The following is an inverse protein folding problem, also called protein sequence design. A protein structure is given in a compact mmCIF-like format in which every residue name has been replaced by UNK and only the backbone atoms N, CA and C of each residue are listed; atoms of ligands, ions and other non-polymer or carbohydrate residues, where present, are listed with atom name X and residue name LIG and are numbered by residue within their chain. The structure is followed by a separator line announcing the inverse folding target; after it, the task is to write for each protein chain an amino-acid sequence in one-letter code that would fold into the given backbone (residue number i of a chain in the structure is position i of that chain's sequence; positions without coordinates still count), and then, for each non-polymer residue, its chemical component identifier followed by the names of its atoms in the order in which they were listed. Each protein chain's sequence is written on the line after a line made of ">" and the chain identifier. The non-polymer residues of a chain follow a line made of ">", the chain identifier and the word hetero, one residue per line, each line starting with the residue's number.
data_IF_346176802276
#
_entry.id   IF_346176802276
#
_cell.length_a   1.000
_cell.length_b   1.000
_cell.length_c   1.000
_cell.angle_alpha   90.00
_cell.angle_beta   90.00
_cell.angle_gamma   90.00
#
_symmetry.space_group_name_H-M   'P 1'
#
loop_
_entity.id
_entity.type
_entity.pdbx_description
1 polymer ?
#
# COMPACT_ATOMS: atom_id res chain seq x y z
N UNK A 1 8.76 0.64 13.89
CA UNK A 1 7.62 0.90 13.13
C UNK A 1 8.38 0.25 12.01
N UNK A 2 7.78 -0.71 10.46
CA UNK A 2 8.35 -0.54 9.53
C UNK A 2 7.91 0.09 8.59
N UNK A 3 7.86 0.74 7.39
CA UNK A 3 7.21 1.26 6.38
C UNK A 3 7.70 1.05 4.60
N UNK A 4 6.48 1.32 3.91
CA UNK A 4 6.99 1.06 2.45
C UNK A 4 7.68 2.19 1.88
N UNK A 5 8.05 1.86 0.63
CA UNK A 5 8.35 3.23 -0.30
C UNK A 5 6.97 3.69 -0.41
N UNK A 6 7.25 5.31 -1.41
CA UNK A 6 5.95 6.28 -1.40
C UNK A 6 5.17 5.77 -3.11
N UNK A 7 4.20 5.24 -3.40
CA UNK A 7 3.69 5.62 -4.84
C UNK A 7 3.39 6.73 -5.03
N UNK A 8 4.18 7.76 -5.63
CA UNK A 8 3.97 9.03 -6.50
C UNK A 8 2.62 8.41 -7.37
N UNK A 9 2.11 9.32 -7.79
CA UNK A 9 1.07 9.78 -8.87
C UNK A 9 0.38 8.50 -9.20
N UNK A 10 -0.78 7.58 -8.05
CA UNK A 10 -1.00 7.05 -8.64
C UNK A 10 -2.51 8.11 -8.67
N UNK A 11 -3.11 7.50 -9.70
CA UNK A 11 -4.33 8.30 -10.80
C UNK A 11 -5.63 7.92 -10.26
N UNK A 12 -5.40 6.35 -10.09
CA UNK A 12 -6.99 5.47 -9.87
C UNK A 12 -7.20 5.12 -8.62
N UNK A 13 -6.49 5.44 -7.49
CA UNK A 13 -6.23 5.47 -6.56
C UNK A 13 -6.16 3.84 -5.78
N UNK A 14 -5.28 3.24 -6.37
CA UNK A 14 -4.62 1.71 -6.37
C UNK A 14 -2.90 1.98 -5.87
N UNK A 15 -2.56 1.69 -5.09
CA UNK A 15 -1.57 1.37 -4.45
C UNK A 15 -0.57 0.24 -4.77
N UNK A 16 0.21 0.29 -5.64
CA UNK A 16 1.25 -1.20 -6.24
C UNK A 16 2.64 -0.82 -5.25
N UNK A 17 2.65 -1.69 -4.38
CA UNK A 17 3.30 -2.04 -3.57
C UNK A 17 3.90 -3.57 -3.77
N UNK A 18 4.96 -3.91 -3.69
CA UNK A 18 5.78 -5.18 -3.93
C UNK A 18 6.79 -5.38 -2.84
N UNK A 19 6.36 -5.04 -1.36
CA UNK A 19 7.38 -4.90 -0.06
C UNK A 19 7.32 -6.07 0.69
N UNK A 20 8.73 -6.36 1.68
CA UNK A 20 8.55 -7.30 2.28
C UNK A 20 8.90 -6.70 3.78
N UNK A 21 8.09 -7.09 5.15
CA UNK A 21 8.16 -6.68 6.35
C UNK A 21 8.47 -7.73 7.25
N UNK A 22 9.55 -7.67 8.22
CA UNK A 22 9.80 -8.63 8.50
C UNK A 22 9.60 -8.34 10.42
N UNK A 23 8.90 -9.06 11.10
CA UNK A 23 9.43 -9.10 12.48
C UNK A 23 9.08 -9.97 13.23
N UNK A 24 10.55 -10.13 13.85
CA UNK A 24 11.52 -10.90 14.77
C UNK A 24 10.20 -10.59 16.20
N UNK A 25 10.12 -11.97 16.67
CA UNK A 25 9.50 -12.07 18.30
C UNK A 25 9.49 -13.12 18.60
N UNK A 26 9.11 -13.44 19.79
CA UNK A 26 9.28 -14.83 20.81
C UNK A 26 7.69 -14.68 21.14
N UNK A 27 7.09 -16.11 20.86
CA UNK A 27 5.84 -16.27 21.34
C UNK A 27 5.23 -17.63 22.26
N UNK A 28 4.57 -16.96 23.44
CA UNK A 28 4.20 -18.05 24.48
C UNK A 28 3.10 -18.60 23.87
N UNK A 29 2.90 -19.87 23.78
CA UNK A 29 1.39 -20.38 23.26
C UNK A 29 0.71 -20.51 24.53
N UNK A 30 1.51 -20.89 25.16
CA UNK A 30 -0.02 -21.06 26.49
C UNK A 30 -0.41 -19.56 26.87
N UNK A 31 0.16 -18.28 26.76
CA UNK A 31 -0.95 -17.48 27.02
C UNK A 31 -1.99 -16.58 25.94
N UNK A 32 -1.43 -17.45 24.66
CA UNK A 32 -1.45 -16.98 23.43
C UNK A 32 -0.99 -15.25 23.24
N UNK A 33 0.61 -14.92 23.80
CA UNK A 33 0.92 -13.66 23.50
C UNK A 33 1.95 -13.75 23.14
N UNK A 34 2.85 -12.26 22.53
CA UNK A 34 4.06 -12.28 21.52
C UNK A 34 5.05 -11.63 23.29
N UNK A 35 6.19 -12.14 23.24
CA UNK A 35 7.04 -11.75 24.86
C UNK A 35 8.19 -10.83 24.15
N UNK A 36 8.53 -9.60 24.69
CA UNK A 36 9.09 -8.42 24.03
C UNK A 36 10.19 -8.30 24.69
N UNK A 37 11.45 -9.03 24.97
CA UNK A 37 12.64 -8.53 25.98
C UNK A 37 12.81 -6.40 25.44
N UNK A 38 12.59 -5.78 26.69
CA UNK A 38 12.63 -4.69 26.27
C UNK A 38 13.72 -4.09 27.60
N UNK A 39 15.02 -3.21 27.01
CA UNK A 39 16.11 -2.65 28.59
C UNK A 39 15.31 -1.11 28.49
N UNK A 40 15.18 -0.89 29.37
CA UNK A 40 14.64 0.67 29.71
C UNK A 40 15.12 1.70 30.10
N UNK A 41 16.92 1.79 29.68
CA UNK A 41 17.77 2.18 29.82
C UNK A 41 18.77 1.73 29.29
N UNK A 42 19.75 2.74 27.98
CA UNK A 42 21.17 2.40 27.27
C UNK A 42 22.37 1.57 28.66
N UNK A 43 22.31 2.21 30.23
CA UNK A 43 22.51 1.95 31.33
C UNK A 43 21.67 0.91 32.25
N UNK A 44 20.64 0.43 32.06
CA UNK A 44 19.89 -0.24 33.08
C UNK A 44 20.38 -1.80 32.70
N UNK A 45 20.76 -2.68 33.52
CA UNK A 45 21.39 -3.82 33.14
C UNK A 45 19.93 -5.36 33.05
N UNK A 46 18.78 -4.26 33.28
CA UNK A 46 17.68 -5.19 33.54
C UNK A 46 17.12 -5.38 32.43
N UNK A 47 16.95 -6.76 31.49
CA UNK A 47 15.83 -6.87 30.71
C UNK A 47 14.38 -6.88 31.36
N UNK A 48 13.35 -6.21 31.03
CA UNK A 48 12.13 -6.34 31.33
C UNK A 48 11.34 -6.58 30.38
N UNK A 49 11.01 -8.18 30.39
CA UNK A 49 9.84 -8.67 29.39
C UNK A 49 8.19 -8.55 29.49
N UNK A 50 8.27 -7.76 28.56
CA UNK A 50 7.32 -7.47 28.56
C UNK A 50 5.78 -8.07 27.23
N UNK A 51 4.81 -8.59 28.06
CA UNK A 51 3.79 -9.76 27.18
C UNK A 51 2.69 -8.88 26.46
N UNK A 52 2.30 -8.87 25.04
CA UNK A 52 1.49 -8.36 24.40
C UNK A 52 0.62 -9.44 23.48
N UNK A 53 -0.51 -8.65 23.26
CA UNK A 53 -1.07 -9.84 22.24
C UNK A 53 -0.99 -9.82 20.77
N UNK A 54 -0.83 -10.86 20.64
CA UNK A 54 -0.16 -11.09 18.94
C UNK A 54 -1.08 -10.31 18.15
N UNK A 55 -0.86 -8.79 17.59
CA UNK A 55 -1.55 -8.29 16.60
C UNK A 55 -0.71 -7.82 15.63
N UNK A 56 -1.08 -7.94 14.36
CA UNK A 56 -0.65 -7.25 13.27
C UNK A 56 -1.49 -5.72 12.72
N UNK A 57 -0.99 -4.63 12.84
CA UNK A 57 -1.70 -3.69 12.39
C UNK A 57 -1.22 -2.97 11.05
N UNK A 58 -2.10 -2.97 10.38
CA UNK A 58 -1.33 -2.30 9.46
C UNK A 58 -2.25 -0.97 8.58
N UNK A 59 -1.54 0.52 8.44
CA UNK A 59 -2.06 1.32 8.08
C UNK A 59 -1.51 1.92 6.70
N UNK A 60 -2.73 2.77 6.23
CA UNK A 60 -2.03 3.63 5.11
C UNK A 60 -2.35 4.82 5.47
N UNK A 61 -1.49 5.78 4.97
CA UNK A 61 -1.51 6.80 4.83
C UNK A 61 -1.46 7.68 3.29
N UNK A 62 -1.56 9.18 3.37
CA UNK A 62 -1.79 9.67 2.06
C UNK A 62 -0.04 10.70 2.28
N UNK A 63 0.89 10.16 1.92
CA UNK A 63 2.36 10.92 1.45
C UNK A 63 2.04 12.22 1.19
N UNK A 64 2.39 13.50 1.79
CA UNK A 64 1.72 14.75 0.99
C UNK A 64 3.29 15.62 1.49
N UNK A 65 3.66 15.87 0.38
CA UNK A 65 5.11 16.61 0.60
C UNK A 65 5.03 18.43 1.24
N UNK A 66 3.72 19.04 1.49
CA UNK A 66 3.86 20.33 2.49
C UNK A 66 2.50 20.22 3.50
N UNK A 67 2.21 19.16 3.43
CA UNK A 67 0.92 18.87 4.58
C UNK A 67 1.56 17.71 6.01
N UNK A 68 0.97 17.85 6.51
CA UNK A 68 0.56 16.76 7.42
C UNK A 68 0.28 15.28 6.81
N UNK A 69 0.74 14.01 6.79
CA UNK A 69 0.50 13.03 6.19
C UNK A 69 -1.08 12.47 6.75
N UNK A 70 -2.04 12.51 5.75
CA UNK A 70 -3.30 12.35 6.44
C UNK A 70 -3.59 10.45 6.50
N UNK A 71 -4.39 10.02 7.65
CA UNK A 71 -4.56 8.88 7.18
C UNK A 71 -5.72 8.09 6.53
N UNK A 72 -5.64 7.35 5.76
CA UNK A 72 -6.27 6.87 4.80
C UNK A 72 -7.44 5.42 5.85
N UNK A 73 -6.27 5.14 6.43
CA UNK A 73 -7.08 3.78 7.25
C UNK A 73 -6.61 2.58 7.62
N UNK A 74 -7.06 1.58 8.62
CA UNK A 74 -6.13 0.77 9.06
C UNK A 74 -6.96 -0.51 9.14
N UNK A 75 -6.49 -1.68 9.24
CA UNK A 75 -6.62 -2.67 10.26
C UNK A 75 -6.26 -3.17 10.97
N UNK A 76 -6.65 -3.87 12.00
CA UNK A 76 -6.22 -4.84 13.17
C UNK A 76 -6.31 -6.10 13.40
N UNK A 77 -5.13 -6.65 13.06
CA UNK A 77 -5.24 -8.51 12.85
C UNK A 77 -5.16 -9.04 13.61
N UNK A 78 -5.52 -9.65 14.94
CA UNK A 78 -5.45 -10.91 16.06
C UNK A 78 -4.90 -12.22 15.50
N UNK A 79 -3.27 -12.17 15.34
CA UNK A 79 -2.95 -13.18 14.74
C UNK A 79 -3.35 -14.50 14.93
N UNK A 80 -4.07 -15.19 16.00
CA UNK A 80 -4.46 -16.06 16.67
C UNK A 80 -5.93 -16.01 16.41
N UNK A 81 -6.45 -15.24 16.40
CA UNK A 81 -8.07 -15.41 15.59
C UNK A 81 -8.65 -13.94 14.74
N UNK A 82 -7.99 -14.32 13.37
CA UNK A 82 -8.51 -13.38 12.38
C UNK A 82 -9.08 -13.62 11.24
N UNK A 83 -10.11 -12.84 10.80
CA UNK A 83 -10.86 -13.70 9.37
C UNK A 83 -10.21 -13.61 8.43
N UNK A 84 -10.59 -15.11 7.52
CA UNK A 84 -9.86 -15.35 6.40
C UNK A 84 -10.31 -14.13 5.65
N UNK A 85 -8.93 -13.83 4.87
CA UNK A 85 -8.67 -12.90 3.20
C UNK A 85 -9.42 -13.40 2.42
N UNK A 86 -9.95 -12.57 1.92
CA UNK A 86 -11.45 -12.75 0.17
C UNK A 86 -10.08 -13.69 -0.38
N UNK A 87 -10.22 -13.62 -1.51
CA UNK A 87 -9.71 -14.52 -2.79
C UNK A 87 -9.44 -13.43 -4.16
N UNK A 88 -10.42 -12.61 -3.71
CA UNK A 88 -10.21 -11.29 -4.74
C UNK A 88 -10.78 -9.80 -4.09
N UNK A 89 -10.21 -8.80 -4.65
CA UNK A 89 -11.00 -7.53 -4.02
C UNK A 89 -12.14 -6.94 -4.31
N UNK A 90 -12.58 -7.68 -5.28
CA UNK A 90 -14.27 -7.63 -5.16
C UNK A 90 -15.33 -8.31 -4.29
N UNK A 91 -14.73 -9.57 -3.35
CA UNK A 91 -15.12 -10.67 -2.76
C UNK A 91 -15.02 -9.83 -1.06
N UNK A 92 -13.90 -8.79 -0.84
CA UNK A 92 -13.38 -8.36 0.22
C UNK A 92 -14.68 -7.25 0.64
N UNK A 93 -15.49 -6.87 2.05
CA UNK A 93 -16.07 -6.19 2.31
C UNK A 93 -16.19 -6.37 4.25
N UNK A 94 -16.88 -5.24 4.83
CA UNK A 94 -16.68 -4.61 5.86
C UNK A 94 -16.95 -6.23 6.53
N UNK A 95 -18.13 -6.87 6.14
CA UNK A 95 -18.88 -8.15 6.94
C UNK A 95 -18.04 -9.16 7.34
N UNK A 96 -17.20 -9.24 6.36
CA UNK A 96 -15.39 -10.41 6.82
C UNK A 96 -14.73 -9.65 8.06
N UNK A 97 -14.96 -8.41 8.57
CA UNK A 97 -14.59 -7.95 10.07
C UNK A 97 -15.91 -8.49 10.99
N UNK A 98 -17.32 -8.90 10.78
CA UNK A 98 -17.64 -8.90 12.00
C UNK A 98 -17.46 -10.38 12.47
N UNK A 99 -17.94 -10.79 13.77
CA UNK A 99 -17.32 -11.58 14.58
C UNK A 99 -18.60 -12.76 14.67
N UNK A 100 -19.47 -12.77 14.05
CA UNK A 100 -20.63 -13.29 13.94
C UNK A 100 -20.28 -14.48 12.36
N UNK A 101 -20.43 -15.39 12.86
CA UNK A 101 -20.09 -16.96 11.59
C UNK A 101 -19.45 -16.47 10.78
N UNK A 102 -18.16 -15.87 10.50
CA UNK A 102 -17.17 -15.44 9.97
C UNK A 102 -16.00 -16.83 9.93
N UNK A 103 -15.02 -17.51 9.15
CA UNK A 103 -14.44 -18.68 9.20
C UNK A 103 -13.04 -17.84 9.57
N UNK A 104 -12.91 -17.75 10.85
CA UNK A 104 -10.97 -17.10 11.65
C UNK A 104 -10.12 -18.22 10.57
N UNK A 105 -8.71 -17.50 11.18
CA UNK A 105 -7.43 -18.62 10.72
C UNK A 105 -6.69 -18.12 11.85
N UNK A 106 -6.06 -18.60 12.45
CA UNK A 106 -4.90 -19.11 13.73
C UNK A 106 -3.55 -18.96 12.93
N UNK A 107 -2.56 -18.24 13.03
CA UNK A 107 -1.52 -18.10 12.12
C UNK A 107 -0.34 -19.02 12.48
N UNK A 108 -0.70 -19.12 14.14
CA UNK A 108 0.26 -20.35 14.71
C UNK A 108 0.21 -21.56 14.16
N UNK A 109 -0.92 -21.74 14.02
CA UNK A 109 -1.78 -23.28 13.51
C UNK A 109 -1.71 -23.50 11.98
N UNK A 110 -1.55 -22.59 11.02
CA UNK A 110 -1.40 -22.33 9.33
C UNK A 110 -0.68 -21.42 9.18
N UNK A 111 0.51 -21.96 9.03
CA UNK A 111 1.99 -20.39 9.18
C UNK A 111 1.81 -19.66 7.40
N UNK A 112 1.01 -20.16 7.03
CA UNK A 112 1.21 -19.18 5.85
C UNK A 112 -0.45 -18.55 5.37
N UNK A 113 -0.50 -17.64 4.74
CA UNK A 113 -2.34 -17.23 4.75
C UNK A 113 -1.99 -15.95 3.63
N UNK A 114 -2.38 -15.97 2.10
CA UNK A 114 -2.73 -14.64 1.73
C UNK A 114 -4.15 -14.46 1.36
N UNK A 115 -4.30 -13.58 1.42
CA UNK A 115 -5.79 -13.04 1.03
C UNK A 115 -6.13 -11.01 1.14
N UNK A 116 -6.86 -10.84 0.71
CA UNK A 116 -7.49 -9.40 0.69
C UNK A 116 -8.28 -8.86 2.10
N UNK A 117 -7.90 -7.63 2.61
CA UNK A 117 -8.90 -7.34 4.12
C UNK A 117 -9.14 -6.23 3.52
N UNK A 118 -10.24 -5.90 4.03
CA UNK A 118 -10.62 -4.08 3.91
C UNK A 118 -10.10 -3.34 5.51
N UNK A 119 -9.56 -2.16 4.63
CA UNK A 119 -9.49 -1.41 5.47
C UNK A 119 -10.56 -0.15 5.81
N UNK A 120 -10.48 0.11 7.20
CA UNK A 120 -11.77 1.14 7.49
C UNK A 120 -11.05 2.30 8.35
N UNK A 121 -12.02 3.15 8.46
CA UNK A 121 -12.22 4.28 9.52
C UNK A 121 -12.87 4.13 10.39
N UNK A 122 -12.82 4.30 11.76
CA UNK A 122 -13.75 4.16 12.73
C UNK A 122 -14.64 5.68 12.96
N UNK A 123 -15.87 5.92 12.48
CA UNK A 123 -16.49 7.50 12.79
C UNK A 123 -16.67 7.48 14.32
N UNK A 124 -17.42 8.74 14.46
CA UNK A 124 -17.19 9.37 15.60
C UNK A 124 -18.86 8.25 16.31
N UNK A 125 -19.76 7.68 15.59
CA UNK A 125 -21.02 6.69 15.77
C UNK A 125 -20.46 5.81 16.15
N UNK A 126 -19.60 4.95 15.90
CA UNK A 126 -18.98 3.88 15.95
C UNK A 126 -19.20 2.96 14.69
N UNK A 127 -19.42 3.31 13.50
CA UNK A 127 -19.26 2.88 12.32
C UNK A 127 -18.71 2.74 11.59
N UNK A 128 -18.16 1.46 11.38
CA UNK A 128 -17.20 1.45 10.19
C UNK A 128 -17.28 2.01 9.24
N UNK A 129 -16.39 2.41 8.23
CA UNK A 129 -16.51 3.07 6.88
C UNK A 129 -15.24 2.08 5.99
N UNK A 130 -15.41 1.96 4.93
CA UNK A 130 -14.66 0.94 4.14
C UNK A 130 -13.55 1.99 3.46
N UNK A 131 -12.78 2.08 3.66
CA UNK A 131 -11.44 3.15 3.38
C UNK A 131 -10.75 2.74 1.76
N UNK A 132 -10.56 1.18 2.38
CA UNK A 132 -10.04 1.04 1.44
C UNK A 132 -9.40 -0.73 1.41
N UNK A 133 -8.67 -1.05 0.64
CA UNK A 133 -8.04 -2.63 0.60
C UNK A 133 -6.91 -3.41 0.20
N UNK A 134 -6.85 -4.46 0.55
CA UNK A 134 -4.82 -4.49 0.61
C UNK A 134 -5.17 -5.92 1.05
N UNK A 135 -4.04 -6.30 -0.16
CA UNK A 135 -4.03 -8.11 -0.18
C UNK A 135 -2.24 -8.16 -0.02
N UNK A 136 -2.44 -9.29 0.99
CA UNK A 136 -1.09 -9.58 2.02
C UNK A 136 -0.64 -10.78 2.06
N UNK A 137 0.11 -11.40 2.20
CA UNK A 137 0.72 -12.83 2.48
C UNK A 137 1.04 -12.14 3.95
N UNK A 138 0.97 -13.10 4.71
CA UNK A 138 1.74 -13.32 6.06
C UNK A 138 1.70 -14.69 6.16
N UNK A 139 3.41 -14.57 6.70
CA UNK A 139 4.16 -16.33 6.39
C UNK A 139 4.94 -15.81 8.31
N UNK A 140 4.58 -17.01 9.03
CA UNK A 140 4.86 -17.17 10.27
C UNK A 140 6.19 -18.48 9.83
N UNK A 141 7.53 -18.34 9.88
CA UNK A 141 8.44 -19.04 9.99
C UNK A 141 9.22 -19.54 11.32
N UNK A 142 9.65 -20.30 11.70
CA UNK A 142 10.51 -20.73 12.82
C UNK A 142 11.50 -20.00 12.89
N UNK A 143 12.51 -19.85 13.86
CA UNK A 143 13.80 -19.29 14.58
C UNK A 143 14.87 -20.04 12.86
N UNK A 144 14.74 -21.30 12.83
CA UNK A 144 15.59 -22.53 12.28
C UNK A 144 14.96 -21.98 10.41
N UNK A 145 14.05 -22.02 10.07
CA UNK A 145 13.47 -22.02 8.92
C UNK A 145 13.83 -20.25 8.42
N UNK A 146 13.76 -19.77 9.11
CA UNK A 146 14.43 -18.18 8.27
C UNK A 146 15.85 -18.05 8.71
N UNK A 147 17.11 -18.53 9.25
CA UNK A 147 18.15 -18.83 9.19
C UNK A 147 18.64 -19.75 8.08
N UNK A 148 17.43 -20.54 7.90
CA UNK A 148 18.48 -21.57 6.57
C UNK A 148 17.94 -20.95 5.25
N UNK A 149 16.94 -20.03 4.97
CA UNK A 149 16.37 -19.13 3.99
C UNK A 149 16.26 -17.60 4.64
N UNK A 150 17.13 -16.86 5.06
CA UNK A 150 17.36 -15.82 4.37
C UNK A 150 16.53 -14.45 3.84
N UNK A 151 15.76 -13.81 4.70
CA UNK A 151 14.84 -12.89 3.93
C UNK A 151 15.48 -11.23 4.20
N UNK A 152 15.39 -10.73 3.19
CA UNK A 152 16.12 -9.32 2.98
C UNK A 152 14.66 -8.30 3.16
N UNK A 153 14.59 -7.28 4.01
CA UNK A 153 13.99 -6.45 4.37
C UNK A 153 13.34 -5.48 3.19
N UNK A 154 12.11 -5.55 2.79
CA UNK A 154 11.74 -4.87 1.71
C UNK A 154 11.74 -5.59 0.44
N UNK A 155 12.66 -4.51 -0.56
CA UNK A 155 12.77 -5.68 -1.51
C UNK A 155 14.44 -6.21 -1.38
N UNK A 156 15.34 -5.68 -0.62
CA UNK A 156 16.58 -5.91 -0.44
C UNK A 156 16.99 -7.60 -0.61
N UNK A 157 18.18 -7.96 -0.74
CA UNK A 157 18.54 -9.36 -0.64
C UNK A 157 18.96 -9.40 0.90
N UNK A 158 18.82 -10.69 1.23
CA UNK A 158 18.44 -12.10 0.42
C UNK A 158 17.05 -12.68 -0.32
N UNK A 159 17.08 -13.04 -0.97
CA UNK A 159 15.55 -13.05 -1.75
C UNK A 159 14.56 -12.16 -1.96
N UNK A 160 15.14 -11.43 -2.96
CA UNK A 160 14.56 -9.84 -3.18
C UNK A 160 13.22 -9.96 -4.11
N UNK A 161 12.34 -9.24 -3.46
CA UNK A 161 11.37 -9.00 -4.33
C UNK A 161 11.39 -8.22 -5.29
N UNK A 162 10.56 -9.10 -6.57
CA UNK A 162 10.24 -7.71 -7.81
C UNK A 162 10.02 -6.25 -7.72
N UNK A 163 10.04 -5.41 -8.28
CA UNK A 163 9.82 -3.56 -8.87
C UNK A 163 8.19 -3.79 -9.06
N UNK A 164 7.38 -3.48 -7.82
CA UNK A 164 5.74 -3.19 -8.59
C UNK A 164 5.54 -2.81 -9.88
N UNK A 165 4.66 -3.54 -10.46
CA UNK A 165 4.40 -2.64 -11.82
C UNK A 165 3.36 -1.73 -11.51
N UNK A 166 4.01 -0.49 -11.48
CA UNK A 166 3.31 0.41 -11.55
C UNK A 166 3.05 1.00 -13.26
N UNK A 167 1.74 1.67 -13.37
CA UNK A 167 1.30 2.53 -15.02
C UNK A 167 2.65 3.47 -15.14
N UNK A 168 3.27 3.35 -16.08
CA UNK A 168 3.79 4.76 -16.41
C UNK A 168 3.33 5.96 -15.49
N UNK A 169 4.36 6.85 -15.24
CA UNK A 169 3.43 8.40 -15.23
C UNK A 169 3.56 8.88 -16.57
N UNK A 170 3.45 8.02 -17.63
CA UNK A 170 3.58 8.60 -19.01
C UNK A 170 2.14 8.74 -19.62
N UNK A 171 1.35 9.41 -18.68
CA UNK A 171 0.50 10.95 -18.49
C UNK A 171 1.36 12.21 -19.08
N UNK A 172 2.18 11.60 -19.84
CA UNK A 172 3.01 13.23 -20.05
C UNK A 172 2.24 13.99 -21.33
N UNK A 173 1.00 13.36 -22.15
CA UNK A 173 0.28 14.29 -22.62
C UNK A 173 -0.30 15.45 -22.14
N UNK A 174 -0.06 15.41 -20.72
CA UNK A 174 -0.38 16.87 -19.87
C UNK A 174 0.60 17.89 -19.95
N UNK A 175 1.53 17.39 -19.72
CA UNK A 175 3.29 17.79 -19.61
C UNK A 175 3.60 18.70 -20.37
N UNK A 176 3.16 18.26 -21.59
CA UNK A 176 3.77 19.11 -22.73
C UNK A 176 2.81 19.98 -23.72
N UNK A 177 1.97 20.99 -22.86
CA UNK A 177 1.11 21.85 -23.31
C UNK A 177 1.84 22.11 -24.53
N UNK A 178 2.56 22.50 -25.14
CA UNK A 178 2.81 23.20 -26.63
C UNK A 178 2.59 22.39 -27.92
N UNK A 179 2.73 20.77 -27.16
CA UNK A 179 2.57 19.30 -28.22
C UNK A 179 0.81 19.39 -28.54
N UNK A 180 0.30 19.63 -27.09
CA UNK A 180 -1.14 19.46 -27.03
C UNK A 180 -1.91 20.68 -27.85
N UNK A 181 -1.29 21.98 -27.36
CA UNK A 181 -1.64 23.00 -28.11
C UNK A 181 -1.87 23.11 -29.52
N UNK A 182 -0.13 22.68 -29.99
CA UNK A 182 -0.09 22.53 -31.85
C UNK A 182 -0.94 21.19 -32.15
N UNK A 183 -1.19 20.49 -31.77
CA UNK A 183 -2.23 19.54 -31.89
C UNK A 183 -3.25 19.94 -32.13
N UNK A 184 -4.14 20.45 -31.38
CA UNK A 184 -5.34 20.96 -31.23
C UNK A 184 -5.87 22.44 -32.87
N UNK A 185 -4.57 23.42 -32.12
CA UNK A 185 -4.92 24.19 -33.20
C UNK A 185 -4.32 23.85 -34.67
N UNK A 186 -3.59 22.82 -34.98
CA UNK A 186 -3.46 22.47 -36.02
C UNK A 186 -4.63 21.39 -37.05
N UNK A 187 -5.16 20.83 -35.57
CA UNK A 187 -6.60 20.15 -36.49
C UNK A 187 -7.59 20.62 -36.08
N UNK A 188 -8.03 21.83 -35.47
CA UNK A 188 -9.01 23.10 -36.03
C UNK A 188 -8.99 24.10 -36.75
N UNK A 189 -7.41 24.73 -36.87
CA UNK A 189 -7.64 25.73 -37.89
C UNK A 189 -6.53 25.84 -38.87
N UNK A 190 -6.42 24.59 -39.69
CA UNK A 190 -5.29 24.16 -40.22
C UNK A 190 -5.86 24.92 -41.86
N UNK A 191 -6.83 24.87 -41.89
CA UNK A 191 -7.57 25.83 -43.05
C UNK A 191 -7.86 27.69 -42.93
N UNK A 192 -8.02 27.75 -42.04
CA UNK A 192 -8.08 29.17 -41.84
C UNK A 192 -6.71 29.37 -41.52
N UNK A 193 -5.49 28.95 -41.10
CA UNK A 193 -4.26 29.19 -41.14
C UNK A 193 -3.57 29.38 -42.88
N UNK A 194 -4.25 28.01 -43.95
CA UNK A 194 -3.82 28.22 -45.06
C UNK A 194 -4.14 29.70 -45.79
N UNK A 195 -6.30 29.53 -45.64
CA UNK A 195 -5.86 30.44 -46.09
C UNK A 195 -5.55 32.06 -45.23
N UNK A 196 -5.31 32.28 -44.27
CA UNK A 196 -4.44 33.63 -43.74
C UNK A 196 -3.09 33.63 -44.89
N UNK A 197 -2.50 32.91 -44.84
CA UNK A 197 -1.09 32.65 -45.59
C UNK A 197 -1.19 33.39 -47.05
N UNK A 198 -2.22 32.80 -47.94
CA UNK A 198 -2.99 32.51 -49.29
C UNK A 198 -2.72 34.14 -49.45
N UNK A 199 -3.86 34.89 -48.19
CA UNK A 199 -4.06 36.29 -48.58
C UNK A 199 -2.81 37.97 -48.29
N UNK A 200 -1.76 37.05 -47.65
CA UNK A 200 -0.83 37.87 -46.98
C UNK A 200 -0.08 37.35 -48.31
N UNK A 201 0.10 36.06 -48.71
CA UNK A 201 1.16 36.08 -49.54
C UNK A 201 0.70 37.13 -51.36
N UNK A 202 -0.48 37.08 -51.63
CA UNK A 202 -1.19 37.81 -52.49
C UNK A 202 -1.07 39.16 -52.40
N UNK A 203 -1.41 39.76 -50.81
CA UNK A 203 -0.83 41.33 -50.39
C UNK A 203 0.56 41.65 -50.70
N UNK A 204 1.56 40.86 -50.33
CA UNK A 204 2.88 40.69 -50.67
C UNK A 204 2.98 40.74 -51.90
N UNK A 205 2.59 40.28 -52.82
CA UNK A 205 2.73 40.08 -54.16
C UNK A 205 2.08 41.70 -55.08
N UNK A 206 1.29 42.33 -54.73
CA UNK A 206 0.39 43.27 -54.95
C UNK A 206 1.09 44.72 -54.42
N UNK A 207 2.27 44.96 -53.55
CA UNK A 207 2.75 45.98 -53.07
C UNK A 207 4.25 45.67 -53.68
#
# INVERSE_FOLDING_TARGET
>A
MQATDIHYRSLTGEGNFNWRFIYPFEYLAAEERIVLSRKESLFSWDETEVKIPARLELQVWDADHFSADDFLGAISLNLNRFPRGAKSSKLCTLDMLRTDNVPTVNIFKQKRVRGWWPFFIKKENDEMELTGKVEAEIHLLTKEEAEKNPAGFGRNEPDPLEKPNRPDASFMWFLNPLKSVRYIVWHNYKWKIIKGLIIIGIAILLL
#
